data_IF_970170247581
#
_entry.id   IF_970170247581
#
_cell.length_a   1.000
_cell.length_b   1.000
_cell.length_c   1.000
_cell.angle_alpha   90.00
_cell.angle_beta   90.00
_cell.angle_gamma   90.00
#
_symmetry.space_group_name_H-M   'P 1'
#
loop_
_entity.id
_entity.type
_entity.pdbx_description
1 polymer ?
#
# COMPACT_ATOMS: atom_id res chain seq x y z
N UNK A 1 -44.33 64.79 92.51
CA UNK A 1 -44.49 63.42 92.35
C UNK A 1 -43.75 62.72 91.40
N UNK A 2 -42.88 62.00 91.75
CA UNK A 2 -41.57 60.98 91.01
C UNK A 2 -42.55 59.82 90.68
N UNK A 3 -42.68 60.49 88.84
CA UNK A 3 -43.33 59.34 88.36
C UNK A 3 -42.79 58.22 87.93
N UNK A 4 -41.32 58.11 87.98
CA UNK A 4 -40.90 57.24 87.93
C UNK A 4 -40.70 56.96 86.44
N UNK A 5 -41.12 57.70 85.33
CA UNK A 5 -40.93 57.69 83.76
C UNK A 5 -39.93 58.63 83.53
N UNK A 6 -39.06 58.15 82.47
CA UNK A 6 -38.02 58.88 82.15
C UNK A 6 -38.69 59.31 80.97
N UNK A 7 -38.49 61.08 80.84
CA UNK A 7 -38.97 61.59 79.22
C UNK A 7 -38.86 61.32 78.19
N UNK A 8 -39.57 60.81 77.13
CA UNK A 8 -39.59 60.21 76.15
C UNK A 8 -39.37 58.86 76.25
N UNK A 9 -38.95 58.21 77.08
CA UNK A 9 -39.45 55.89 77.31
C UNK A 9 -40.00 55.74 76.47
N UNK A 10 -40.97 56.41 76.12
CA UNK A 10 -42.60 55.67 75.91
C UNK A 10 -42.28 55.99 74.29
N UNK A 11 -41.59 56.67 73.84
CA UNK A 11 -41.17 56.98 72.26
C UNK A 11 -40.41 56.04 71.26
N UNK A 12 -40.82 55.60 70.23
CA UNK A 12 -40.30 54.50 69.42
C UNK A 12 -39.37 55.36 68.42
N UNK A 13 -38.25 54.87 67.94
CA UNK A 13 -37.44 55.00 66.93
C UNK A 13 -38.08 55.93 65.86
N UNK A 14 -39.46 55.93 65.40
CA UNK A 14 -39.77 56.45 64.36
C UNK A 14 -40.63 57.95 64.94
N UNK A 15 -40.39 57.68 66.12
CA UNK A 15 -40.97 59.26 66.96
C UNK A 15 -42.56 59.16 67.98
N UNK A 16 -43.22 57.58 67.38
CA UNK A 16 -44.43 57.25 67.99
C UNK A 16 -44.31 57.01 69.34
N UNK A 17 -45.47 57.70 69.92
CA UNK A 17 -46.22 57.25 71.56
C UNK A 17 -46.10 56.25 71.51
N UNK A 18 -45.67 54.91 72.48
CA UNK A 18 -46.15 53.96 72.81
C UNK A 18 -46.36 52.69 70.92
N UNK A 19 -45.20 53.60 69.92
CA UNK A 19 -45.15 52.72 69.05
C UNK A 19 -43.98 51.51 69.17
N UNK A 20 -44.03 50.71 68.09
CA UNK A 20 -43.59 49.48 68.19
C UNK A 20 -42.68 49.61 66.70
N UNK A 21 -41.77 50.55 66.08
CA UNK A 21 -40.73 51.05 65.45
C UNK A 21 -39.40 50.66 66.59
N UNK A 22 -38.58 50.01 66.01
CA UNK A 22 -37.34 50.05 66.61
C UNK A 22 -36.41 49.69 65.78
N UNK A 23 -34.84 49.81 66.09
CA UNK A 23 -33.41 50.07 65.30
C UNK A 23 -33.74 48.34 64.73
N UNK A 24 -33.09 48.57 63.34
CA UNK A 24 -33.06 47.02 62.96
C UNK A 24 -31.64 46.89 62.66
N UNK A 25 -31.22 45.30 62.08
CA UNK A 25 -29.72 45.22 62.36
C UNK A 25 -29.13 46.02 61.87
N UNK A 26 -29.48 46.84 60.76
CA UNK A 26 -28.64 47.85 60.18
C UNK A 26 -28.40 49.16 60.78
N UNK A 27 -29.56 49.63 61.85
CA UNK A 27 -29.54 50.66 62.60
C UNK A 27 -30.14 51.72 62.51
N UNK A 28 -31.16 50.73 61.18
CA UNK A 28 -32.57 51.99 60.64
C UNK A 28 -33.67 51.74 61.50
N UNK A 29 -34.47 52.43 61.73
CA UNK A 29 -35.75 52.17 62.53
C UNK A 29 -36.87 51.77 61.41
N UNK A 30 -37.09 50.84 61.52
CA UNK A 30 -37.94 50.03 60.99
C UNK A 30 -39.37 49.22 61.72
N UNK A 31 -40.18 49.14 60.84
CA UNK A 31 -41.93 48.14 61.57
C UNK A 31 -42.11 49.53 62.06
N UNK A 32 -43.52 49.22 62.90
CA UNK A 32 -44.36 50.19 63.26
C UNK A 32 -45.02 51.29 62.50
N UNK A 33 -44.85 52.47 62.37
CA UNK A 33 -45.64 53.55 61.06
C UNK A 33 -44.35 53.84 60.38
N UNK A 34 -42.81 53.32 60.66
CA UNK A 34 -41.62 53.86 60.25
C UNK A 34 -41.54 54.30 58.47
N UNK A 35 -42.65 52.96 58.15
CA UNK A 35 -42.67 52.76 56.76
C UNK A 35 -41.60 51.85 56.05
N UNK A 36 -40.81 51.49 56.52
CA UNK A 36 -39.55 50.97 56.49
C UNK A 36 -39.80 49.27 57.15
N UNK A 37 -38.91 48.48 56.07
CA UNK A 37 -39.31 47.15 56.77
C UNK A 37 -38.03 46.54 57.28
N UNK A 38 -37.96 45.55 58.13
CA UNK A 38 -36.69 45.70 59.18
C UNK A 38 -35.67 44.92 58.17
N UNK A 39 -34.49 45.10 58.65
CA UNK A 39 -33.42 44.46 57.42
C UNK A 39 -33.74 44.49 56.06
N UNK A 40 -34.64 45.06 55.79
CA UNK A 40 -34.56 45.87 53.70
C UNK A 40 -33.31 45.71 53.24
N UNK A 41 -32.35 46.55 53.98
CA UNK A 41 -31.25 47.09 53.22
C UNK A 41 -30.03 45.86 53.66
N UNK A 42 -30.55 44.82 54.27
CA UNK A 42 -29.54 44.01 54.07
C UNK A 42 -29.10 43.45 52.83
N UNK A 43 -27.96 42.93 52.40
CA UNK A 43 -27.53 42.48 51.21
C UNK A 43 -27.55 41.10 51.40
N UNK A 44 -27.87 40.00 50.40
CA UNK A 44 -27.77 38.45 50.40
C UNK A 44 -26.93 37.86 51.13
N UNK A 45 -25.16 38.69 51.43
CA UNK A 45 -24.23 38.47 52.17
C UNK A 45 -24.56 38.87 53.80
N UNK A 46 -25.21 39.64 53.70
CA UNK A 46 -25.68 39.78 54.96
C UNK A 46 -25.08 41.45 55.84
N UNK A 47 -24.61 42.20 54.73
CA UNK A 47 -23.75 43.33 54.97
C UNK A 47 -25.10 44.82 54.60
N UNK A 48 -25.35 45.54 55.79
CA UNK A 48 -26.25 46.56 55.27
C UNK A 48 -25.55 47.65 54.24
N UNK A 49 -26.63 48.04 53.25
CA UNK A 49 -26.54 48.79 52.96
C UNK A 49 -25.20 48.55 51.70
N UNK A 50 -25.50 46.97 51.87
CA UNK A 50 -23.96 46.08 50.58
C UNK A 50 -24.75 46.09 49.43
N UNK A 51 -24.21 45.51 48.38
CA UNK A 51 -24.20 45.59 46.88
C UNK A 51 -24.43 44.37 46.36
N UNK A 52 -24.31 43.28 47.44
CA UNK A 52 -24.43 41.86 46.59
C UNK A 52 -25.89 41.54 46.36
N UNK A 53 -25.71 40.21 45.71
CA UNK A 53 -27.23 40.01 45.18
C UNK A 53 -26.85 38.66 44.46
N UNK A 54 -28.00 37.73 44.50
CA UNK A 54 -28.89 36.10 44.17
C UNK A 54 -28.16 36.55 42.75
N UNK A 55 -26.78 36.05 41.94
CA UNK A 55 -26.67 35.53 40.77
C UNK A 55 -28.17 34.76 39.81
N UNK A 56 -27.66 34.27 39.03
CA UNK A 56 -28.59 33.67 37.83
C UNK A 56 -28.52 32.24 38.84
N UNK A 57 -27.85 31.91 39.24
CA UNK A 57 -27.70 30.41 39.89
C UNK A 57 -28.18 30.68 41.39
N UNK A 58 -28.49 31.50 41.46
CA UNK A 58 -28.90 31.37 43.16
C UNK A 58 -27.87 32.08 44.54
N UNK A 59 -26.87 31.79 44.02
CA UNK A 59 -25.77 32.34 44.72
C UNK A 59 -25.45 34.05 45.30
N UNK A 60 -25.09 34.04 46.60
CA UNK A 60 -24.82 35.37 46.89
C UNK A 60 -23.58 35.73 46.09
N UNK A 61 -23.82 37.00 45.34
CA UNK A 61 -22.82 37.74 44.62
C UNK A 61 -22.35 39.17 44.45
N UNK A 62 -21.03 39.57 44.00
CA UNK A 62 -21.12 40.22 43.93
C UNK A 62 -20.49 41.19 45.62
N UNK A 63 -20.21 42.21 45.31
CA UNK A 63 -20.60 43.38 47.20
C UNK A 63 -18.87 42.74 48.00
N UNK A 64 -18.87 42.17 48.98
CA UNK A 64 -18.27 42.13 49.96
C UNK A 64 -18.08 40.43 49.49
N UNK A 65 -19.27 39.65 48.87
CA UNK A 65 -19.46 38.21 48.73
C UNK A 65 -18.68 37.30 48.60
N UNK A 66 -17.38 38.24 47.93
CA UNK A 66 -16.34 36.89 47.63
C UNK A 66 -16.59 36.31 46.74
N UNK A 67 -17.60 36.52 45.58
CA UNK A 67 -18.01 35.51 44.90
C UNK A 67 -18.80 36.31 43.88
N UNK A 68 -17.76 36.04 42.37
CA UNK A 68 -18.26 37.20 40.93
C UNK A 68 -19.85 36.27 40.33
N UNK A 69 -20.45 36.80 40.47
CA UNK A 69 -21.61 36.95 39.84
C UNK A 69 -21.58 35.65 38.50
N UNK A 70 -22.10 35.18 38.49
CA UNK A 70 -22.34 33.55 37.68
C UNK A 70 -21.06 33.11 36.85
N UNK A 71 -20.25 32.66 38.17
CA UNK A 71 -18.70 32.19 37.95
C UNK A 71 -19.46 30.41 38.03
N UNK A 72 -20.39 30.12 38.72
CA UNK A 72 -20.97 29.01 38.67
C UNK A 72 -22.00 28.62 37.81
N UNK A 73 -21.47 29.32 36.47
CA UNK A 73 -22.40 28.72 34.88
C UNK A 73 -21.58 28.06 34.16
N UNK A 74 -21.54 27.10 33.58
CA UNK A 74 -20.72 26.37 32.90
C UNK A 74 -21.02 26.98 31.16
N UNK A 75 -20.49 26.88 30.72
CA UNK A 75 -20.55 26.95 28.66
C UNK A 75 -21.94 26.97 28.30
N UNK A 76 -22.41 26.30 29.06
CA UNK A 76 -23.56 25.30 28.70
C UNK A 76 -25.16 26.24 28.84
N UNK A 77 -24.52 26.80 30.10
CA UNK A 77 -25.57 28.04 30.91
C UNK A 77 -25.91 27.11 31.68
N UNK A 78 -25.74 26.21 32.51
CA UNK A 78 -26.22 25.23 33.58
C UNK A 78 -25.34 25.86 34.76
N UNK A 79 -25.78 26.21 35.84
CA UNK A 79 -25.59 26.21 37.26
C UNK A 79 -24.80 24.87 37.81
N UNK A 80 -23.80 25.13 38.27
CA UNK A 80 -23.00 24.37 39.46
C UNK A 80 -22.61 23.14 38.23
N UNK A 81 -23.03 23.29 37.02
CA UNK A 81 -22.57 22.34 35.35
C UNK A 81 -21.11 21.63 35.65
N UNK A 82 -20.67 20.76 36.08
CA UNK A 82 -18.80 19.99 35.88
C UNK A 82 -18.67 20.23 34.16
N UNK A 83 -17.68 21.14 33.71
CA UNK A 83 -17.37 20.94 32.69
C UNK A 83 -17.47 19.95 31.56
N UNK A 84 -18.72 19.26 31.85
CA UNK A 84 -19.04 18.09 30.70
C UNK A 84 -19.89 18.66 29.53
N UNK A 85 -20.44 19.78 29.61
CA UNK A 85 -21.56 20.25 28.77
C UNK A 85 -21.26 20.63 27.39
N UNK A 86 -20.36 20.92 26.83
CA UNK A 86 -19.36 20.98 25.68
C UNK A 86 -18.06 20.43 25.45
N UNK A 87 -18.28 18.92 25.43
CA UNK A 87 -16.53 17.98 25.48
C UNK A 87 -15.66 18.26 24.01
N UNK A 88 -16.55 18.73 23.21
CA UNK A 88 -15.51 18.85 21.94
C UNK A 88 -15.19 20.39 21.29
N UNK A 89 -16.03 21.47 22.25
CA UNK A 89 -15.72 22.68 22.04
C UNK A 89 -16.70 23.75 21.32
N UNK A 90 -17.49 22.83 20.48
CA UNK A 90 -17.82 23.31 19.44
C UNK A 90 -19.06 24.67 19.62
N UNK A 91 -19.25 24.52 20.88
CA UNK A 91 -20.47 25.69 21.10
C UNK A 91 -21.50 25.19 21.40
N UNK A 92 -21.85 23.42 20.85
CA UNK A 92 -23.08 23.03 21.15
C UNK A 92 -23.07 21.95 22.47
N UNK A 93 -23.68 22.13 23.18
CA UNK A 93 -23.97 21.43 24.45
C UNK A 93 -24.32 20.05 24.19
N UNK A 94 -23.43 19.10 24.87
CA UNK A 94 -23.37 17.52 24.48
C UNK A 94 -25.02 17.21 24.70
N UNK A 95 -25.72 17.61 25.47
CA UNK A 95 -27.42 17.25 25.63
C UNK A 95 -27.83 17.60 24.68
N UNK A 96 -27.77 18.33 23.95
CA UNK A 96 -28.45 18.99 22.70
C UNK A 96 -27.43 18.66 21.19
N UNK A 97 -26.24 18.04 21.62
CA UNK A 97 -25.38 17.93 20.07
C UNK A 97 -25.57 16.24 19.90
N UNK A 98 -25.79 16.26 18.32
CA UNK A 98 -25.74 14.91 17.73
C UNK A 98 -24.33 14.40 17.65
N UNK A 99 -22.90 15.50 17.80
CA UNK A 99 -21.63 14.88 17.93
C UNK A 99 -20.49 14.98 18.85
N UNK A 100 -21.52 14.86 20.65
CA UNK A 100 -20.57 15.29 21.40
C UNK A 100 -19.66 15.20 21.80
N UNK A 101 -18.66 13.89 21.10
CA UNK A 101 -17.30 13.99 20.92
C UNK A 101 -16.58 14.16 20.00
N UNK A 102 -17.16 14.78 18.99
CA UNK A 102 -16.15 16.16 17.77
C UNK A 102 -16.77 14.81 16.67
N UNK A 103 -16.84 15.38 15.47
CA UNK A 103 -16.60 14.97 13.95
C UNK A 103 -15.22 14.70 12.67
N UNK A 104 -15.46 13.37 12.08
CA UNK A 104 -14.52 13.40 11.45
C UNK A 104 -15.09 12.74 10.04
N UNK A 105 -14.18 13.32 8.97
CA UNK A 105 -14.70 13.00 7.58
C UNK A 105 -13.36 12.03 7.22
N UNK A 106 -13.46 10.79 6.02
CA UNK A 106 -12.23 10.03 5.68
C UNK A 106 -12.77 10.12 4.10
N UNK A 107 -11.65 10.40 3.62
CA UNK A 107 -11.36 10.29 2.04
C UNK A 107 -10.33 9.59 1.87
N UNK A 108 -9.85 8.89 0.27
CA UNK A 108 -9.10 8.23 -0.11
C UNK A 108 -8.20 8.98 -0.63
N UNK A 109 -6.99 8.46 -0.89
CA UNK A 109 -5.79 9.40 -2.08
C UNK A 109 -4.27 8.63 -2.19
N UNK A 110 -3.99 9.19 -3.23
CA UNK A 110 -2.57 8.36 -3.29
C UNK A 110 -3.29 6.70 -3.22
N UNK A 111 -4.19 6.93 -4.23
CA UNK A 111 -4.52 5.21 -4.99
C UNK A 111 -3.89 4.55 -6.32
N UNK A 112 -2.89 3.67 -5.71
CA UNK A 112 -2.17 2.25 -7.23
C UNK A 112 -2.88 1.41 -7.04
N UNK A 113 -2.21 0.60 -8.16
CA UNK A 113 -2.43 -0.39 -7.95
C UNK A 113 -2.48 -1.93 -7.30
N UNK A 114 -1.83 -1.49 -6.24
CA UNK A 114 -1.07 -1.64 -5.46
C UNK A 114 -1.77 -1.69 -3.39
N UNK A 115 -1.75 -0.14 -3.62
CA UNK A 115 -2.05 0.24 -1.94
C UNK A 115 -3.08 1.88 -2.47
N UNK A 116 -3.87 1.92 -1.48
CA UNK A 116 -4.52 3.49 -1.42
C UNK A 116 -4.13 4.00 0.06
N UNK A 117 -4.21 5.59 0.54
CA UNK A 117 -4.00 5.60 1.24
C UNK A 117 -5.86 6.43 1.65
N UNK A 118 -5.74 5.83 2.96
CA UNK A 118 -7.25 6.87 3.70
C UNK A 118 -6.87 7.87 4.49
N UNK A 119 -7.39 8.82 4.50
CA UNK A 119 -6.90 10.40 4.73
C UNK A 119 -7.82 10.82 5.79
N UNK A 120 -8.16 11.58 6.91
CA UNK A 120 -9.08 11.90 7.93
C UNK A 120 -8.95 13.37 8.25
N UNK A 121 -10.02 14.52 8.42
CA UNK A 121 -10.10 15.44 8.65
C UNK A 121 -11.24 15.15 10.04
N UNK A 122 -10.51 15.90 11.41
CA UNK A 122 -10.97 15.43 12.77
C UNK A 122 -10.94 16.86 13.38
N UNK A 123 -11.92 17.20 14.11
CA UNK A 123 -11.89 18.38 14.74
C UNK A 123 -11.38 18.11 16.40
N UNK A 124 -11.43 16.95 16.25
CA UNK A 124 -10.77 16.32 18.05
C UNK A 124 -9.57 15.35 17.47
N UNK A 125 -8.81 14.95 18.55
CA UNK A 125 -7.64 14.22 18.41
C UNK A 125 -8.36 12.39 18.40
N UNK A 126 -7.42 11.80 17.48
CA UNK A 126 -8.13 10.36 16.95
C UNK A 126 -6.89 9.30 17.69
N UNK A 127 -7.21 8.98 18.81
CA UNK A 127 -6.93 7.57 19.41
C UNK A 127 -6.63 6.12 18.60
N UNK A 128 -7.92 5.87 17.48
CA UNK A 128 -7.88 4.50 17.41
C UNK A 128 -8.81 4.82 16.11
N UNK A 129 -9.17 3.13 15.29
CA UNK A 129 -10.35 3.08 14.28
C UNK A 129 -9.98 2.15 14.33
N UNK A 130 -11.23 1.79 13.67
CA UNK A 130 -11.70 0.41 13.03
C UNK A 130 -12.67 0.37 11.52
N UNK A 131 -12.43 -0.12 11.10
CA UNK A 131 -13.11 -0.11 9.40
C UNK A 131 -13.31 -2.05 9.09
N UNK A 132 -14.27 -1.61 7.89
CA UNK A 132 -13.99 -2.71 7.10
C UNK A 132 -13.90 -3.22 5.35
N UNK A 133 -13.01 -3.32 4.84
CA UNK A 133 -12.17 -3.76 3.69
C UNK A 133 -13.25 -4.33 2.67
N UNK A 134 -13.46 -4.60 1.87
CA UNK A 134 -13.47 -5.29 0.72
C UNK A 134 -13.71 -4.79 -0.34
N UNK A 135 -13.28 -5.64 -1.25
CA UNK A 135 -13.11 -5.46 -3.18
C UNK A 135 -11.69 -6.07 -3.48
N UNK A 136 -11.07 -6.23 -2.41
CA UNK A 136 -9.37 -6.40 -2.52
C UNK A 136 -8.78 -7.25 -1.62
N UNK A 137 -7.91 -8.30 -1.90
CA UNK A 137 -7.23 -8.99 -1.08
C UNK A 137 -6.37 -7.88 -0.14
N UNK A 138 -6.42 -7.56 1.50
CA UNK A 138 -5.49 -7.05 1.77
C UNK A 138 -4.07 -7.65 1.85
N UNK A 139 -3.01 -7.37 1.80
CA UNK A 139 -1.54 -7.61 2.13
C UNK A 139 -1.17 -7.08 3.19
N UNK A 140 -1.20 -6.11 3.54
CA UNK A 140 -0.41 -4.32 4.39
C UNK A 140 -1.59 -3.62 4.82
N UNK A 141 -1.13 -3.17 5.92
CA UNK A 141 -1.23 -2.01 6.45
C UNK A 141 -0.33 -0.79 7.35
N UNK A 142 -0.35 -0.24 7.21
CA UNK A 142 0.70 1.11 7.90
C UNK A 142 -0.04 2.25 8.36
N UNK A 143 0.78 2.90 9.47
CA UNK A 143 0.47 4.24 9.49
C UNK A 143 0.85 4.74 11.04
N UNK A 144 0.39 6.00 11.32
CA UNK A 144 1.16 6.43 12.45
C UNK A 144 0.95 5.98 13.85
N UNK A 145 -0.12 5.12 13.95
CA UNK A 145 -0.31 4.42 15.25
C UNK A 145 0.79 3.28 15.49
N UNK A 146 0.87 2.90 16.93
CA UNK A 146 2.08 1.73 17.38
C UNK A 146 1.07 0.57 17.11
N UNK A 147 0.07 0.56 16.98
CA UNK A 147 -0.72 -0.95 16.82
C UNK A 147 -1.33 -0.61 15.93
N UNK A 148 -1.06 -1.26 14.44
CA UNK A 148 -2.19 -1.47 13.43
C UNK A 148 -1.95 -2.76 13.04
N UNK A 149 -3.38 -3.52 12.75
CA UNK A 149 -3.35 -5.02 12.12
C UNK A 149 -4.55 -4.92 11.31
N UNK A 150 -4.44 -5.93 10.60
CA UNK A 150 -5.56 -6.15 9.58
C UNK A 150 -5.83 -7.66 9.28
N UNK A 151 -6.46 -8.40 8.84
CA UNK A 151 -7.08 -9.48 8.41
C UNK A 151 -7.49 -9.77 7.36
N UNK A 152 -6.78 -10.58 6.66
CA UNK A 152 -6.79 -10.57 5.09
C UNK A 152 -8.33 -11.49 4.77
N UNK A 153 -9.15 -12.66 5.81
CA UNK A 153 -9.74 -13.19 5.71
C UNK A 153 -11.33 -12.60 5.30
N UNK A 154 -11.45 -11.59 6.44
CA UNK A 154 -12.51 -10.94 6.59
C UNK A 154 -12.26 -8.85 6.36
N UNK A 155 -11.38 -8.80 5.70
CA UNK A 155 -11.00 -6.98 5.58
C UNK A 155 -11.13 -6.41 6.85
N UNK A 156 -10.90 -6.87 7.60
CA UNK A 156 -11.18 -6.06 8.96
C UNK A 156 -9.63 -5.28 9.55
N UNK A 157 -9.67 -3.94 9.46
CA UNK A 157 -8.72 -2.84 9.74
C UNK A 157 -8.80 -2.57 11.04
N UNK A 158 -7.74 -2.27 11.91
CA UNK A 158 -7.73 -1.94 13.00
C UNK A 158 -6.54 -1.22 13.47
N UNK A 159 -6.49 0.53 13.91
CA UNK A 159 -5.16 0.67 14.45
C UNK A 159 -5.74 1.65 15.72
N UNK A 160 -4.96 1.49 17.04
CA UNK A 160 -5.22 2.21 17.96
C UNK A 160 -3.60 2.64 18.62
N UNK A 161 -3.50 3.73 19.45
CA UNK A 161 -2.26 3.75 20.27
C UNK A 161 -2.37 3.19 21.59
N UNK A 162 -1.21 2.19 22.25
CA UNK A 162 -0.94 1.63 23.14
C UNK A 162 -0.50 2.54 24.00
N UNK A 163 0.73 3.56 23.31
CA UNK A 163 1.26 4.86 24.29
C UNK A 163 0.42 5.81 24.88
N UNK A 164 -1.54 5.76 23.99
CA UNK A 164 -1.60 7.28 24.18
C UNK A 164 -1.57 8.40 23.50
N UNK A 165 -0.54 7.94 22.62
CA UNK A 165 -0.49 8.84 21.12
C UNK A 165 -1.50 9.10 20.48
N UNK A 166 -1.93 10.31 20.21
CA UNK A 166 -3.01 10.64 19.13
C UNK A 166 -2.48 11.06 17.88
N UNK A 167 -3.71 11.08 16.87
CA UNK A 167 -3.26 11.78 15.70
C UNK A 167 -4.15 12.89 16.07
N UNK A 168 -3.31 14.52 15.85
CA UNK A 168 -4.07 15.60 16.17
C UNK A 168 -5.15 15.76 15.60
N UNK A 169 -5.82 16.56 15.65
CA UNK A 169 -7.29 17.59 15.21
C UNK A 169 -6.11 18.36 14.34
N UNK A 170 -7.33 18.24 12.93
CA UNK A 170 -6.67 18.53 11.68
C UNK A 170 -7.04 17.21 10.92
N UNK A 171 -6.09 18.14 9.70
CA UNK A 171 -6.30 17.01 8.62
C UNK A 171 -5.06 16.05 8.49
N UNK A 172 -4.30 14.57 8.33
CA UNK A 172 -3.92 14.05 8.09
C UNK A 172 -3.99 12.34 7.15
N UNK A 173 -2.95 11.48 7.48
CA UNK A 173 -2.95 9.95 7.09
C UNK A 173 -3.82 9.02 8.21
N UNK A 174 -4.43 8.53 8.09
CA UNK A 174 -5.16 7.94 9.42
C UNK A 174 -4.18 6.27 8.90
N UNK A 175 -4.52 5.70 7.85
CA UNK A 175 -3.68 4.25 7.01
C UNK A 175 -3.19 4.58 6.13
N UNK A 176 -2.07 4.07 5.56
CA UNK A 176 -1.97 3.60 4.25
C UNK A 176 -2.35 1.63 4.15
N UNK A 177 -3.22 1.10 3.30
CA UNK A 177 -3.24 -0.39 3.15
C UNK A 177 -2.86 -0.63 1.68
N UNK A 178 -2.36 -2.17 1.92
CA UNK A 178 -1.76 -2.67 0.60
C UNK A 178 -2.61 -3.63 0.21
N UNK A 179 -2.58 -4.03 -1.02
CA UNK A 179 -3.41 -5.02 -1.45
C UNK A 179 -2.79 -5.83 -2.65
N UNK A 180 -3.16 -7.39 -3.08
CA UNK A 180 -3.20 -7.42 -4.13
C UNK A 180 -3.02 -6.63 -5.36
N UNK A 181 -2.48 -6.74 -6.26
CA UNK A 181 -2.91 -5.79 -7.58
C UNK A 181 -3.40 -6.90 -8.44
N UNK A 182 -4.84 -6.46 -9.60
CA UNK A 182 -5.61 -7.30 -10.01
C UNK A 182 -5.23 -6.61 -11.38
N UNK A 183 -5.33 -7.68 -12.57
CA UNK A 183 -5.12 -7.82 -14.25
C UNK A 183 -6.41 -6.15 -14.72
N UNK A 184 -7.54 -6.60 -14.11
CA UNK A 184 -8.76 -5.88 -14.62
C UNK A 184 -8.42 -4.45 -13.59
N UNK A 185 -8.08 -4.50 -12.73
CA UNK A 185 -8.21 -3.14 -11.80
C UNK A 185 -9.35 -3.73 -10.62
N UNK A 186 -10.01 -3.00 -9.37
CA UNK A 186 -10.84 -3.07 -8.58
C UNK A 186 -11.77 -2.24 -8.34
N UNK A 187 -12.56 -2.36 -7.48
CA UNK A 187 -13.24 -1.29 -6.17
C UNK A 187 -13.34 -1.84 -4.89
N UNK A 188 -12.76 -0.59 -4.51
CA UNK A 188 -12.43 -0.96 -2.75
C UNK A 188 -13.38 -0.59 -2.12
N UNK A 189 -13.99 -1.17 -1.08
CA UNK A 189 -15.14 -0.01 -0.65
C UNK A 189 -14.90 -0.48 1.11
N UNK A 190 -15.10 0.61 1.91
CA UNK A 190 -14.75 0.97 3.05
C UNK A 190 -16.06 0.80 3.78
N UNK A 191 -16.43 0.00 5.28
CA UNK A 191 -17.37 0.12 5.71
C UNK A 191 -17.27 0.17 7.26
N UNK A 192 -18.24 0.39 8.11
CA UNK A 192 -18.47 -0.11 9.41
C UNK A 192 -17.26 0.32 10.38
N UNK A 193 -17.11 1.97 9.86
CA UNK A 193 -16.09 2.66 9.91
C UNK A 193 -16.27 3.05 11.63
N UNK A 194 -15.52 2.88 12.25
CA UNK A 194 -15.65 3.80 13.76
C UNK A 194 -14.15 4.30 14.29
N UNK A 195 -14.67 5.92 14.57
CA UNK A 195 -13.63 6.36 14.86
C UNK A 195 -13.19 7.09 16.90
N UNK A 196 -12.51 6.05 17.54
CA UNK A 196 -12.07 6.33 18.43
C UNK A 196 -11.24 7.72 19.53
N UNK A 197 -12.15 8.25 19.81
CA UNK A 197 -11.35 9.56 20.70
C UNK A 197 -10.85 9.32 22.15
N UNK A 198 -10.74 10.43 22.88
CA UNK A 198 -9.66 10.25 24.66
C UNK A 198 -11.05 9.07 25.08
N UNK A 199 -10.21 8.78 25.76
CA UNK A 199 -11.14 7.83 27.06
C UNK A 199 -11.87 6.57 26.39
N UNK A 200 -11.82 6.40 25.01
CA UNK A 200 -12.64 5.60 24.32
C UNK A 200 -14.18 5.85 24.06
N UNK A 201 -13.96 7.31 23.60
CA UNK A 201 -15.28 8.35 22.64
C UNK A 201 -15.03 7.26 21.72
N UNK A 202 -16.41 8.22 20.77
CA UNK A 202 -16.55 7.91 19.74
C UNK A 202 -16.86 9.09 19.09
N UNK A 203 -15.96 9.58 17.69
CA UNK A 203 -15.87 10.51 17.37
C UNK A 203 -17.03 10.58 16.10
N UNK A 204 -17.91 10.96 15.38
CA UNK A 204 -19.09 10.46 14.68
C UNK A 204 -18.75 10.62 13.41
N UNK A 205 -18.40 9.81 12.56
CA UNK A 205 -18.00 10.07 10.62
C UNK A 205 -19.09 10.45 10.17
N UNK A 206 -18.90 11.72 9.56
CA UNK A 206 -19.76 12.92 8.67
C UNK A 206 -19.66 11.93 7.49
N UNK A 207 -18.76 11.65 7.23
CA UNK A 207 -18.29 11.36 5.85
C UNK A 207 -17.11 10.22 5.36
N UNK A 208 -17.25 9.15 4.57
CA UNK A 208 -15.98 8.32 4.50
C UNK A 208 -16.33 7.38 3.03
N UNK A 209 -15.12 7.62 2.34
CA UNK A 209 -15.10 6.46 0.97
C UNK A 209 -15.77 5.69 1.08
N UNK A 210 -16.69 5.38 -0.34
CA UNK A 210 -17.57 4.73 -0.09
C UNK A 210 -16.75 3.49 -1.12
N UNK A 211 -16.74 4.13 -2.13
CA UNK A 211 -15.87 3.50 -3.68
C UNK A 211 -14.81 4.13 -4.03
N UNK A 212 -13.77 3.25 -4.07
CA UNK A 212 -12.40 3.83 -4.40
C UNK A 212 -11.96 3.12 -6.14
N UNK A 213 -11.97 3.74 -6.98
CA UNK A 213 -11.71 3.02 -8.03
C UNK A 213 -9.98 2.36 -8.17
N UNK A 214 -9.32 1.06 -8.15
CA UNK A 214 -8.21 0.53 -7.76
C UNK A 214 -7.68 0.73 -9.87
N UNK A 215 -6.40 0.88 -10.47
CA UNK A 215 -6.69 0.81 -11.65
C UNK A 215 -6.00 -0.56 -11.60
N UNK A 216 -6.30 -0.88 -12.86
CA UNK A 216 -5.69 -2.34 -13.46
C UNK A 216 -3.73 -2.39 -13.18
N UNK A 217 -3.52 -3.31 -13.04
CA UNK A 217 -1.91 -3.45 -13.29
C UNK A 217 -1.16 -3.42 -14.51
N UNK A 218 0.33 -3.13 -14.15
CA UNK A 218 0.89 -3.15 -15.28
C UNK A 218 0.94 -4.87 -15.37
N UNK A 219 0.75 -4.80 -16.75
CA UNK A 219 1.08 -6.77 -17.49
C UNK A 219 1.21 -6.28 -19.11
N UNK A 220 2.83 -6.31 -19.21
CA UNK A 220 3.68 -6.11 -20.29
C UNK A 220 3.28 -7.31 -21.19
N UNK A 221 3.49 -8.62 -21.19
CA UNK A 221 3.67 -9.53 -21.68
C UNK A 221 2.08 -10.52 -21.90
N UNK A 222 1.29 -10.39 -21.63
CA UNK A 222 -0.15 -10.21 -21.46
C UNK A 222 -0.75 -11.83 -20.93
N UNK A 223 -0.05 -11.95 -19.74
CA UNK A 223 0.02 -13.18 -19.19
C UNK A 223 -1.18 -13.12 -18.25
N UNK A 224 -0.87 -14.54 -17.24
CA UNK A 224 -2.16 -14.29 -15.98
C UNK A 224 -1.91 -13.43 -14.98
N UNK A 225 -0.41 -12.72 -14.84
CA UNK A 225 0.59 -12.38 -13.77
C UNK A 225 0.47 -10.57 -14.00
N UNK A 226 0.94 -9.80 -12.79
CA UNK A 226 0.69 -8.47 -12.58
C UNK A 226 2.06 -8.61 -12.86
N UNK A 227 3.14 -7.66 -13.30
CA UNK A 227 4.56 -7.33 -13.40
C UNK A 227 4.67 -7.32 -11.72
N UNK A 228 4.77 -7.03 -10.67
CA UNK A 228 4.60 -6.76 -10.15
C UNK A 228 4.92 -8.12 -8.60
N UNK A 229 4.31 -9.28 -9.51
CA UNK A 229 4.04 -10.19 -8.62
C UNK A 229 4.57 -11.22 -9.90
N UNK A 230 5.32 -11.14 -11.21
CA UNK A 230 5.61 -11.90 -11.65
C UNK A 230 6.88 -12.02 -12.06
N UNK A 231 7.45 -13.06 -12.37
CA UNK A 231 9.23 -13.54 -11.94
C UNK A 231 9.80 -13.12 -13.96
N UNK A 232 8.94 -13.36 -14.42
CA UNK A 232 9.40 -12.58 -15.84
C UNK A 232 8.39 -11.71 -16.44
N UNK A 233 8.46 -10.72 -15.97
CA UNK A 233 7.16 -9.84 -16.81
C UNK A 233 7.15 -8.85 -17.68
N UNK A 234 8.16 -9.45 -18.80
CA UNK A 234 8.46 -9.32 -20.37
C UNK A 234 8.13 -10.81 -20.96
N UNK A 235 8.11 -11.78 -20.52
CA UNK A 235 7.57 -13.03 -21.21
C UNK A 235 6.47 -14.24 -20.51
N UNK A 236 5.71 -14.23 -21.09
CA UNK A 236 4.79 -14.84 -20.81
C UNK A 236 4.79 -16.03 -20.24
N UNK A 237 4.19 -16.56 -19.44
CA UNK A 237 4.59 -18.01 -18.19
C UNK A 237 3.63 -18.56 -17.94
N UNK A 238 3.54 -19.78 -17.45
CA UNK A 238 2.24 -20.24 -16.57
C UNK A 238 2.90 -20.75 -15.32
N UNK A 239 3.85 -19.72 -14.64
CA UNK A 239 4.28 -20.12 -13.40
C UNK A 239 5.88 -21.23 -13.63
N UNK A 240 6.20 -21.03 -14.55
CA UNK A 240 7.10 -21.96 -14.77
C UNK A 240 8.63 -21.15 -15.67
N UNK A 241 9.19 -21.38 -15.62
CA UNK A 241 10.56 -20.27 -16.45
C UNK A 241 10.58 -20.76 -17.94
N UNK A 242 9.77 -19.87 -18.82
CA UNK A 242 9.83 -19.16 -20.19
C UNK A 242 10.92 -19.25 -20.97
N UNK A 243 11.81 -18.89 -20.40
CA UNK A 243 12.98 -18.62 -21.20
C UNK A 243 13.79 -20.35 -21.47
N UNK A 244 14.05 -20.21 -23.21
CA UNK A 244 14.98 -21.37 -22.90
C UNK A 244 16.23 -20.91 -23.11
N UNK A 245 17.45 -22.25 -23.41
CA UNK A 245 18.62 -22.25 -22.89
C UNK A 245 19.49 -21.39 -23.87
N UNK A 246 18.42 -20.71 -24.68
CA UNK A 246 18.97 -19.61 -25.34
C UNK A 246 18.80 -17.91 -25.04
N UNK A 247 18.20 -18.32 -23.81
CA UNK A 247 17.82 -16.84 -22.68
C UNK A 247 16.82 -16.40 -23.95
N UNK A 248 15.64 -17.11 -24.58
CA UNK A 248 14.99 -16.64 -25.88
C UNK A 248 13.30 -16.86 -24.82
N UNK A 249 12.56 -15.63 -24.99
CA UNK A 249 11.42 -16.33 -24.40
C UNK A 249 10.25 -16.71 -25.16
N UNK A 250 9.99 -18.09 -24.32
CA UNK A 250 8.98 -18.76 -25.74
C UNK A 250 9.79 -20.08 -26.74
N UNK A 251 11.22 -19.89 -27.02
CA UNK A 251 12.00 -20.02 -27.71
C UNK A 251 11.85 -21.28 -28.37
N UNK A 252 11.74 -22.55 -27.14
CA UNK A 252 12.10 -23.31 -27.42
C UNK A 252 13.23 -24.25 -27.72
N UNK A 253 14.01 -23.56 -27.46
CA UNK A 253 15.37 -24.14 -28.43
C UNK A 253 15.32 -23.79 -29.97
N UNK A 254 14.62 -22.89 -30.64
CA UNK A 254 14.66 -23.33 -32.40
C UNK A 254 15.67 -22.36 -32.61
N UNK A 255 16.65 -22.03 -31.68
CA UNK A 255 17.78 -21.22 -32.15
C UNK A 255 19.12 -21.44 -31.92
N UNK A 256 19.07 -22.73 -31.00
CA UNK A 256 20.02 -24.18 -31.19
C UNK A 256 20.63 -24.76 -32.65
N UNK A 257 21.43 -24.77 -33.07
CA UNK A 257 22.04 -25.37 -34.16
C UNK A 257 21.99 -26.80 -33.66
N UNK A 258 22.66 -27.48 -34.54
CA UNK A 258 22.70 -29.06 -34.47
C UNK A 258 23.96 -29.61 -33.00
N UNK A 259 24.85 -28.28 -33.16
CA UNK A 259 25.62 -29.07 -32.28
C UNK A 259 25.08 -28.18 -31.04
N UNK A 260 24.20 -27.91 -30.86
CA UNK A 260 23.15 -27.12 -29.39
C UNK A 260 24.19 -25.92 -28.83
N UNK A 261 24.54 -25.14 -29.68
CA UNK A 261 25.13 -23.82 -30.02
C UNK A 261 23.82 -22.90 -30.22
N UNK A 262 23.89 -21.87 -29.33
CA UNK A 262 22.57 -20.93 -29.35
C UNK A 262 22.56 -20.13 -30.66
N UNK A 263 21.94 -19.77 -31.70
CA UNK A 263 22.30 -18.60 -32.52
C UNK A 263 23.85 -19.57 -33.47
N UNK A 264 24.17 -20.86 -33.40
CA UNK A 264 24.98 -21.23 -34.12
C UNK A 264 24.87 -21.66 -35.38
N UNK A 265 26.37 -21.51 -35.84
CA UNK A 265 25.82 -22.18 -37.26
C UNK A 265 26.11 -23.49 -38.05
N UNK A 266 26.30 -23.74 -37.02
CA UNK A 266 26.10 -25.59 -37.30
C UNK A 266 24.88 -26.26 -38.19
N UNK A 267 24.77 -26.94 -38.77
CA UNK A 267 24.07 -27.81 -39.96
C UNK A 267 24.19 -29.18 -39.79
N UNK A 268 23.30 -30.46 -40.03
CA UNK A 268 23.12 -31.45 -40.52
C UNK A 268 24.10 -31.40 -41.72
N UNK A 269 24.86 -31.70 -42.31
CA UNK A 269 24.99 -32.20 -43.86
C UNK A 269 24.46 -33.26 -44.34
N UNK A 270 25.35 -33.45 -45.84
CA UNK A 270 24.40 -34.74 -46.35
C UNK A 270 24.58 -35.96 -46.15
N UNK A 271 25.75 -36.15 -45.35
CA UNK A 271 25.71 -37.55 -44.72
C UNK A 271 25.54 -37.39 -43.06
N UNK A 272 24.10 -36.98 -42.89
CA UNK A 272 23.50 -36.51 -41.41
C UNK A 272 24.68 -36.15 -40.49
N UNK A 273 25.75 -35.84 -40.55
CA UNK A 273 26.43 -35.26 -39.96
C UNK A 273 26.59 -33.86 -39.32
N UNK A 274 26.35 -33.36 -38.05
CA UNK A 274 26.18 -32.14 -37.69
C UNK A 274 28.08 -31.42 -37.81
N UNK A 275 27.82 -30.12 -38.92
CA UNK A 275 28.99 -29.72 -39.60
C UNK A 275 29.11 -28.23 -39.45
N UNK A 276 30.07 -27.73 -39.56
CA UNK A 276 30.71 -26.15 -39.48
C UNK A 276 30.39 -25.85 -38.21
N UNK A 277 30.19 -24.15 -38.30
CA UNK A 277 29.82 -24.01 -36.64
C UNK A 277 31.20 -24.33 -35.85
N UNK A 278 30.91 -24.49 -34.37
CA UNK A 278 31.80 -25.21 -33.71
C UNK A 278 32.21 -26.84 -33.73
N UNK A 279 31.17 -27.24 -34.55
CA UNK A 279 31.77 -28.38 -34.57
C UNK A 279 33.11 -28.80 -34.64
N UNK A 280 34.17 -28.51 -35.19
CA UNK A 280 35.30 -28.81 -35.51
C UNK A 280 35.49 -29.67 -36.82
N UNK A 281 34.06 -29.83 -37.63
CA UNK A 281 34.30 -31.33 -38.88
C UNK A 281 33.42 -30.24 -39.81
N UNK A 282 34.16 -30.60 -41.05
CA UNK A 282 33.34 -29.40 -41.92
C UNK A 282 32.34 -30.19 -42.89
N UNK A 283 31.74 -29.54 -43.32
CA UNK A 283 30.32 -30.48 -44.39
C UNK A 283 31.28 -31.47 -45.52
N UNK A 284 30.62 -32.26 -45.57
CA UNK A 284 30.87 -33.11 -46.40
C UNK A 284 32.08 -33.95 -46.57
N UNK A 285 32.57 -33.53 -45.39
CA UNK A 285 34.06 -34.37 -44.96
C UNK A 285 34.32 -35.94 -44.57
N UNK A 286 32.98 -36.21 -44.69
CA UNK A 286 32.93 -37.64 -44.94
C UNK A 286 32.92 -38.46 -46.21
N UNK A 287 32.45 -37.37 -47.07
CA UNK A 287 32.21 -38.09 -48.42
C UNK A 287 33.48 -38.41 -49.34
N UNK A 288 33.00 -39.73 -49.53
CA UNK A 288 34.69 -40.33 -50.63
C UNK A 288 34.53 -39.26 -51.78
N UNK A 289 35.28 -39.91 -52.40
CA UNK A 289 35.43 -39.27 -54.20
C UNK A 289 34.56 -40.06 -55.09
N UNK A 290 33.30 -40.88 -54.94
CA UNK A 290 32.18 -41.24 -55.04
C UNK A 290 31.36 -40.52 -55.23
N UNK A 291 31.60 -39.80 -53.81
CA UNK A 291 30.00 -38.90 -53.07
C UNK A 291 29.48 -39.94 -52.30
N UNK A 292 29.55 -40.75 -51.71
CA UNK A 292 29.09 -41.80 -50.75
C UNK A 292 29.37 -41.25 -49.54
N UNK A 293 28.51 -41.01 -48.71
CA UNK A 293 28.68 -40.74 -47.15
C UNK A 293 29.86 -42.11 -46.90
N UNK A 294 30.71 -42.00 -46.31
CA UNK A 294 31.44 -42.95 -45.19
C UNK A 294 31.87 -44.13 -46.28
N UNK A 295 31.71 -43.54 -47.42
CA UNK A 295 31.91 -44.86 -48.48
C UNK A 295 33.89 -44.77 -48.40
N UNK A 296 34.75 -45.98 -48.72
CA UNK A 296 35.70 -46.14 -49.30
C UNK A 296 36.04 -46.02 -49.99
N UNK A 297 35.83 -45.33 -50.68
CA UNK A 297 36.14 -44.70 -52.46
C UNK A 297 37.52 -44.15 -51.86
N UNK A 298 38.71 -43.85 -53.07
CA UNK A 298 39.78 -43.07 -52.58
C UNK A 298 40.07 -42.69 -54.01
N UNK A 299 40.93 -41.68 -54.72
CA UNK A 299 41.52 -41.41 -55.82
C UNK A 299 42.86 -42.16 -55.77
N UNK A 300 42.66 -42.88 -56.83
CA UNK A 300 44.30 -43.65 -57.04
C UNK A 300 45.19 -43.12 -57.58
N UNK A 301 46.39 -43.78 -58.34
CA UNK A 301 47.37 -42.90 -58.49
C UNK A 301 47.14 -42.23 -59.67
N UNK A 302 46.59 -42.23 -60.60
CA UNK A 302 45.98 -41.50 -61.69
C UNK A 302 45.19 -40.46 -61.71
N UNK A 303 44.44 -40.39 -60.39
CA UNK A 303 43.62 -39.00 -59.72
C UNK A 303 41.99 -39.59 -60.06
N UNK A 304 41.68 -41.02 -60.76
CA UNK A 304 40.58 -41.37 -60.64
C UNK A 304 39.91 -41.82 -59.68
N UNK A 305 38.64 -41.59 -59.09
CA UNK A 305 37.83 -42.18 -58.06
C UNK A 305 37.70 -43.74 -58.54
N UNK A 306 38.32 -44.11 -57.47
CA UNK A 306 38.46 -45.95 -57.28
C UNK A 306 38.17 -46.94 -56.14
N UNK A 307 37.59 -48.12 -56.05
CA UNK A 307 37.14 -48.59 -55.31
C UNK A 307 35.60 -48.61 -54.24
N UNK A 308 35.35 -48.98 -53.78
CA UNK A 308 33.94 -48.50 -52.88
C UNK A 308 32.46 -48.85 -54.35
N UNK A 309 31.97 -47.86 -53.77
CA UNK A 309 30.88 -48.20 -55.23
C UNK A 309 31.14 -47.44 -56.50
N UNK A 310 32.28 -46.69 -56.57
CA UNK A 310 32.75 -45.88 -57.95
C UNK A 310 32.66 -46.80 -59.39
N UNK A 311 32.58 -48.10 -59.19
CA UNK A 311 32.67 -48.89 -59.95
C UNK A 311 33.44 -48.78 -61.31
N UNK A 312 34.79 -48.31 -60.49
CA UNK A 312 36.49 -48.45 -60.50
C UNK A 312 37.22 -48.94 -60.13
N UNK A 313 37.94 -49.96 -60.87
CA UNK A 313 39.28 -50.56 -60.04
C UNK A 313 40.09 -49.69 -59.73
N UNK A 314 40.69 -49.54 -58.74
CA UNK A 314 42.10 -49.33 -58.68
C UNK A 314 43.35 -48.95 -59.64
N UNK A 315 43.67 -47.95 -60.22
CA UNK A 315 44.86 -48.32 -61.16
C UNK A 315 44.89 -49.48 -62.43
N UNK A 316 43.15 -48.76 -62.40
CA UNK A 316 42.93 -50.01 -63.69
C UNK A 316 43.33 -49.07 -65.04
N UNK A 317 43.73 -48.19 -64.67
CA UNK A 317 43.91 -47.10 -66.45
C UNK A 317 45.45 -46.58 -66.30
N UNK A 318 46.48 -47.57 -65.25
CA UNK A 318 47.94 -47.72 -65.41
C UNK A 318 47.87 -48.68 -66.36
N UNK A 319 49.05 -48.48 -67.45
CA UNK A 319 49.48 -49.42 -68.29
C UNK A 319 50.90 -50.15 -67.37
N UNK A 320 50.88 -51.12 -68.66
CA UNK A 320 52.25 -52.59 -67.52
C UNK A 320 53.21 -50.93 -67.29
N UNK A 321 53.60 -50.14 -67.67
CA UNK A 321 54.98 -49.08 -67.10
C UNK A 321 54.50 -48.76 -66.06
N UNK A 322 53.21 -48.39 -65.47
CA UNK A 322 52.96 -47.84 -64.43
C UNK A 322 52.11 -46.14 -64.85
N UNK A 323 52.25 -45.77 -65.93
CA UNK A 323 51.95 -44.53 -66.49
C UNK A 323 50.47 -44.72 -66.52
N UNK A 324 49.44 -43.70 -66.06
CA UNK A 324 48.51 -43.21 -66.29
C UNK A 324 48.09 -43.19 -67.57
N UNK A 325 46.93 -43.89 -68.02
CA UNK A 325 46.25 -43.82 -69.69
C UNK A 325 47.32 -43.95 -70.48
N UNK A 326 48.51 -44.59 -69.77
CA UNK A 326 49.70 -44.64 -70.73
C UNK A 326 49.25 -46.21 -72.16
N UNK A 327 49.90 -46.14 -72.86
CA UNK A 327 49.68 -47.08 -74.01
C UNK A 327 50.64 -48.33 -73.83
N UNK A 328 51.56 -48.87 -72.93
CA UNK A 328 52.32 -49.62 -73.09
C UNK A 328 51.49 -50.85 -72.74
N UNK A 329 51.69 -52.04 -73.08
CA UNK A 329 50.86 -53.16 -73.11
C UNK A 329 52.29 -54.77 -73.19
N UNK A 330 52.03 -55.60 -71.95
CA UNK A 330 53.08 -56.75 -72.31
C UNK A 330 52.75 -57.44 -73.82
N UNK A 331 54.17 -57.72 -73.70
CA UNK A 331 54.27 -58.20 -75.43
C UNK A 331 54.23 -59.54 -75.18
N UNK A 332 54.14 -60.52 -76.45
CA UNK A 332 54.07 -61.89 -76.22
C UNK A 332 55.22 -62.77 -75.02
N UNK A 333 56.01 -62.08 -74.62
CA UNK A 333 57.21 -62.75 -73.94
C UNK A 333 56.13 -62.46 -72.12
N UNK A 334 55.68 -61.43 -71.90
CA UNK A 334 54.90 -60.80 -70.93
C UNK A 334 55.95 -59.88 -70.35
N UNK A 335 56.61 -59.14 -71.28
CA UNK A 335 57.38 -57.81 -70.84
C UNK A 335 56.59 -56.70 -71.45
N UNK A 336 56.74 -55.47 -70.31
CA UNK A 336 55.96 -54.43 -70.52
C UNK A 336 56.71 -53.17 -71.54
N UNK A 337 55.96 -53.67 -72.72
CA UNK A 337 56.28 -52.38 -73.94
C UNK A 337 55.41 -51.36 -74.52
N UNK A 338 56.22 -50.59 -75.81
CA UNK A 338 55.35 -49.56 -76.24
C UNK A 338 55.27 -48.82 -75.04
N UNK A 339 54.70 -47.19 -75.49
CA UNK A 339 54.40 -46.24 -74.63
C UNK A 339 55.58 -45.81 -73.85
N UNK A 340 55.90 -45.49 -72.65
CA UNK A 340 57.14 -44.36 -72.29
C UNK A 340 58.28 -46.12 -71.27
N UNK A 341 58.10 -47.13 -71.78
CA UNK A 341 58.50 -48.22 -71.42
C UNK A 341 59.78 -48.51 -71.43
N UNK A 342 60.52 -48.14 -72.45
CA UNK A 342 61.45 -47.80 -73.12
C UNK A 342 61.98 -49.02 -73.68
N UNK A 343 60.96 -50.17 -73.87
CA UNK A 343 60.75 -51.47 -74.95
C UNK A 343 59.98 -51.60 -75.58
N UNK A 344 60.38 -52.17 -76.52
CA UNK A 344 59.92 -52.08 -77.68
C UNK A 344 59.67 -53.59 -78.20
N UNK A 345 58.41 -53.47 -78.68
CA UNK A 345 57.09 -54.49 -78.44
C UNK A 345 58.26 -55.97 -79.05
N UNK A 346 58.56 -57.41 -78.90
CA UNK A 346 58.68 -58.19 -79.36
C UNK A 346 60.34 -57.93 -80.04
N UNK A 347 61.11 -57.15 -79.46
CA UNK A 347 62.32 -56.27 -79.90
C UNK A 347 63.24 -57.75 -78.91
#
# INVERSE_FOLDING_TARGET
GNSGHVADSDIDCNGDCFGSAADDSCGECSGGNSGHVADSDIDCNGDCFGSAADDSCGECSGGNSGHEADSDIDDCGDCFGGNYGDFDGDGTCDANDTSPYGETSLSSANVSEGSIEILFNSDMPIYGFQFQVSGVTLSGASGAFDMISFNEANGSVFGASLSGTSLAAGEGSLVTLSFDPALDGSIISIADVIIGGQGGTNIVVTSSPSDSTIPACANNDGDLSCNVADEWPDCSDDGSNPYDDCNECNGGNAEKDCNEDCFGSAFVDGCDVCSEGNTGHSAESDRDCNEDCFGPAEDDSCGECSGGNSGHEADSDQDCNGDCFGSAEDDSCGECSGGNSGHVADS
#
